data_IF_907204500301
#
_entry.id   IF_907204500301
#
_cell.length_a   1.000
_cell.length_b   1.000
_cell.length_c   1.000
_cell.angle_alpha   90.00
_cell.angle_beta   90.00
_cell.angle_gamma   90.00
#
_symmetry.space_group_name_H-M   'P 1'
#
loop_
_entity.id
_entity.type
_entity.pdbx_description
1 polymer ?
2 polymer ?
3 polymer ?
4 non-polymer ?
5 non-polymer ?
6 non-polymer ?
7 non-polymer ?
8 water ?
#
loop_
_entity_poly.entity_id
_entity_poly.type
_entity_poly.pdbx_seq_one_letter_code
_entity_poly.pdbx_strand_id
2 'polydeoxyribonucleotide' '(DA)(DC)(DT)(DT)(DT)(DA)(DT)' ?
3 'polydeoxyribonucleotide' '(DA)(DT)(DA)(DA)(DA)(DG)(DT)(DA)(DT)(DA)(DG)(DT)(DG)(DT)(DG)(DT)' ?
#
# COMPACT_ATOMS: atom_id res chain seq x y z
N UNK A 1 16.62 7.23 -14.45
CA UNK A 1 15.48 8.21 -14.41
C UNK A 1 14.16 7.50 -14.11
N UNK A 2 13.20 8.25 -13.57
CA UNK A 2 11.97 7.66 -13.05
C UNK A 2 10.89 7.44 -14.10
N UNK A 3 10.29 6.25 -14.06
CA UNK A 3 9.16 5.90 -14.92
C UNK A 3 7.85 6.34 -14.28
N UNK A 4 7.13 7.23 -14.96
CA UNK A 4 5.89 7.79 -14.41
C UNK A 4 4.64 7.14 -15.00
N UNK A 5 3.89 6.46 -14.14
CA UNK A 5 2.64 5.83 -14.54
C UNK A 5 1.59 5.99 -13.45
N UNK A 6 0.45 6.57 -13.83
CA UNK A 6 -0.65 6.82 -12.91
C UNK A 6 -2.00 6.83 -13.62
N UNK A 7 -2.90 5.94 -13.19
CA UNK A 7 -4.28 5.97 -13.68
C UNK A 7 -5.16 6.85 -12.83
N UNK A 8 -6.24 7.34 -13.43
CA UNK A 8 -7.29 8.02 -12.70
C UNK A 8 -8.60 7.37 -13.11
N UNK A 9 -9.52 7.24 -12.16
CA UNK A 9 -10.80 6.58 -12.42
C UNK A 9 -11.72 7.46 -13.26
N UNK A 10 -12.17 6.92 -14.39
CA UNK A 10 -12.92 7.70 -15.37
C UNK A 10 -14.36 7.21 -15.57
N UNK A 11 -15.31 8.03 -15.11
CA UNK A 11 -16.74 7.75 -15.24
C UNK A 11 -17.33 8.65 -16.31
N UNK A 12 -18.60 8.43 -16.63
CA UNK A 12 -19.30 9.12 -17.72
C UNK A 12 -19.33 10.64 -17.57
N UNK A 13 -19.51 11.10 -16.33
CA UNK A 13 -19.54 12.54 -16.02
C UNK A 13 -18.22 13.20 -16.35
N UNK A 14 -17.13 12.67 -15.81
CA UNK A 14 -15.81 13.24 -16.04
C UNK A 14 -15.14 12.83 -17.35
N UNK A 15 -15.75 11.87 -18.06
CA UNK A 15 -15.29 11.50 -19.40
C UNK A 15 -15.62 12.57 -20.44
N UNK A 16 -16.60 13.41 -20.12
CA UNK A 16 -16.90 14.60 -20.93
C UNK A 16 -15.68 15.48 -20.99
N UNK A 17 -15.25 15.97 -19.82
CA UNK A 17 -14.10 16.86 -19.70
C UNK A 17 -12.75 16.25 -20.06
N UNK A 18 -12.60 14.94 -19.88
CA UNK A 18 -11.36 14.23 -20.21
C UNK A 18 -11.18 14.07 -21.71
N UNK A 19 -12.29 13.84 -22.42
CA UNK A 19 -12.32 13.80 -23.87
C UNK A 19 -12.11 15.21 -24.44
N UNK A 20 -12.68 16.20 -23.73
CA UNK A 20 -12.56 17.61 -24.11
C UNK A 20 -11.14 18.20 -24.01
N UNK A 21 -10.26 17.53 -23.28
CA UNK A 21 -8.83 17.88 -23.27
C UNK A 21 -8.07 17.08 -24.32
N UNK A 22 -8.39 15.79 -24.42
CA UNK A 22 -7.65 14.84 -25.25
C UNK A 22 -7.75 15.12 -26.74
N UNK A 23 -8.89 15.70 -27.14
CA UNK A 23 -9.02 16.36 -28.44
C UNK A 23 -9.38 17.80 -28.10
N UNK A 24 -9.05 18.75 -28.98
CA UNK A 24 -9.33 20.15 -28.66
C UNK A 24 -10.62 20.62 -29.35
N UNK A 25 -11.52 21.19 -28.55
CA UNK A 25 -12.79 21.72 -29.05
C UNK A 25 -12.59 23.13 -29.59
N UNK A 32 -5.13 25.94 -20.23
CA UNK A 32 -4.52 26.95 -21.08
C UNK A 32 -2.99 26.90 -20.98
N UNK A 33 -2.45 25.74 -20.61
CA UNK A 33 -1.01 25.54 -20.50
C UNK A 33 -0.42 24.95 -21.78
N UNK A 34 -1.11 25.18 -22.88
CA UNK A 34 -0.77 24.63 -24.20
C UNK A 34 -0.41 25.74 -25.19
N UNK A 35 0.43 25.40 -26.17
CA UNK A 35 0.61 26.26 -27.33
C UNK A 35 -0.04 25.66 -28.58
N UNK A 36 -0.89 26.46 -29.26
CA UNK A 36 -1.55 26.04 -30.51
C UNK A 36 -0.59 25.88 -31.68
N UNK A 37 0.63 26.41 -31.53
CA UNK A 37 1.69 26.30 -32.55
C UNK A 37 2.29 24.90 -32.62
N UNK A 38 2.12 24.11 -31.56
CA UNK A 38 2.65 22.75 -31.48
C UNK A 38 1.52 21.72 -31.56
N UNK A 39 0.28 22.21 -31.71
CA UNK A 39 -0.95 21.39 -31.63
C UNK A 39 -1.04 20.20 -32.59
N UNK A 40 -0.53 20.37 -33.82
CA UNK A 40 -0.51 19.30 -34.81
C UNK A 40 0.61 18.28 -34.50
N UNK A 41 0.86 17.36 -35.44
CA UNK A 41 1.88 16.30 -35.29
C UNK A 41 1.49 15.23 -34.25
N UNK A 42 0.75 15.63 -33.21
CA UNK A 42 0.25 14.76 -32.16
C UNK A 42 -0.52 13.56 -32.70
N UNK A 43 -0.27 12.39 -32.13
CA UNK A 43 -0.72 11.14 -32.74
C UNK A 43 -1.53 10.19 -31.86
N UNK A 44 -2.56 9.59 -32.46
CA UNK A 44 -3.42 8.61 -31.82
C UNK A 44 -2.90 7.20 -32.11
N UNK A 45 -2.76 6.38 -31.08
CA UNK A 45 -2.15 5.05 -31.22
C UNK A 45 -3.10 3.86 -31.26
N UNK A 46 -4.39 4.11 -31.46
CA UNK A 46 -5.37 3.02 -31.68
C UNK A 46 -6.14 3.21 -32.98
N UNK A 47 -6.91 2.20 -33.35
CA UNK A 47 -7.68 2.19 -34.59
C UNK A 47 -9.13 2.64 -34.34
N UNK A 48 -9.27 3.73 -33.61
CA UNK A 48 -10.58 4.24 -33.24
C UNK A 48 -11.04 5.36 -34.17
N UNK A 49 -12.36 5.55 -34.24
CA UNK A 49 -12.95 6.60 -35.05
C UNK A 49 -12.78 7.95 -34.36
N UNK A 50 -12.18 8.90 -35.08
CA UNK A 50 -11.87 10.24 -34.59
C UNK A 50 -13.10 11.02 -34.12
N UNK A 51 -14.21 10.85 -34.86
CA UNK A 51 -15.45 11.58 -34.58
C UNK A 51 -16.21 11.08 -33.34
N UNK A 52 -16.22 9.77 -33.14
CA UNK A 52 -16.97 9.13 -32.06
C UNK A 52 -16.32 9.39 -30.68
N UNK A 53 -17.14 9.78 -29.71
CA UNK A 53 -16.69 10.02 -28.33
C UNK A 53 -16.37 8.71 -27.59
N UNK A 54 -15.58 8.81 -26.53
CA UNK A 54 -15.16 7.66 -25.71
C UNK A 54 -16.36 7.00 -25.01
N UNK A 55 -17.25 7.83 -24.46
CA UNK A 55 -18.46 7.41 -23.77
C UNK A 55 -19.31 6.46 -24.63
N UNK A 56 -19.51 6.84 -25.89
CA UNK A 56 -20.27 6.03 -26.84
C UNK A 56 -19.52 4.78 -27.27
N UNK A 57 -18.21 4.91 -27.48
CA UNK A 57 -17.38 3.79 -27.94
C UNK A 57 -17.33 2.67 -26.91
N UNK A 58 -17.08 3.04 -25.66
CA UNK A 58 -16.88 2.09 -24.57
C UNK A 58 -18.18 1.38 -24.16
N UNK A 59 -19.23 2.17 -23.93
CA UNK A 59 -20.56 1.63 -23.61
C UNK A 59 -20.99 0.54 -24.58
N UNK A 60 -20.94 0.86 -25.87
CA UNK A 60 -21.34 -0.06 -26.93
C UNK A 60 -20.39 -1.26 -27.07
N UNK A 61 -19.11 -1.04 -26.78
CA UNK A 61 -18.12 -2.12 -26.75
C UNK A 61 -18.41 -3.09 -25.61
N UNK A 62 -18.81 -2.55 -24.46
CA UNK A 62 -19.16 -3.37 -23.30
C UNK A 62 -20.51 -4.06 -23.50
N UNK A 63 -21.55 -3.27 -23.81
CA UNK A 63 -22.92 -3.77 -24.03
C UNK A 63 -23.02 -5.02 -24.91
N UNK A 64 -22.31 -4.97 -26.03
CA UNK A 64 -22.29 -6.05 -27.00
C UNK A 64 -21.44 -7.24 -26.51
N UNK A 65 -20.49 -6.98 -25.61
CA UNK A 65 -19.58 -8.02 -25.12
C UNK A 65 -19.79 -8.52 -23.69
N UNK A 66 -20.67 -7.86 -22.93
CA UNK A 66 -20.92 -8.22 -21.53
C UNK A 66 -21.75 -9.49 -21.38
N UNK A 67 -21.38 -10.33 -20.41
CA UNK A 67 -22.06 -11.62 -20.22
C UNK A 67 -23.41 -11.50 -19.51
N UNK A 68 -23.44 -10.79 -18.39
CA UNK A 68 -24.65 -10.62 -17.60
C UNK A 68 -25.61 -9.65 -18.28
N UNK A 69 -26.91 -9.85 -18.07
CA UNK A 69 -27.94 -9.04 -18.70
C UNK A 69 -28.29 -7.76 -17.93
N UNK A 70 -27.77 -7.66 -16.71
CA UNK A 70 -27.94 -6.49 -15.85
C UNK A 70 -27.31 -5.28 -16.50
N UNK A 71 -28.12 -4.24 -16.71
CA UNK A 71 -27.70 -3.03 -17.43
C UNK A 71 -26.63 -2.26 -16.66
N UNK A 72 -25.79 -1.53 -17.39
CA UNK A 72 -24.63 -0.80 -16.85
C UNK A 72 -24.99 0.25 -15.81
N UNK A 73 -24.32 0.17 -14.65
CA UNK A 73 -24.53 1.13 -13.57
C UNK A 73 -23.98 2.51 -13.89
N UNK A 74 -24.67 3.54 -13.36
CA UNK A 74 -24.37 4.93 -13.69
C UNK A 74 -23.02 5.44 -13.15
N UNK A 75 -22.56 4.86 -12.05
CA UNK A 75 -21.32 5.29 -11.42
C UNK A 75 -20.16 4.36 -11.75
N UNK A 76 -20.31 3.58 -12.82
CA UNK A 76 -19.31 2.58 -13.19
C UNK A 76 -18.02 3.22 -13.66
N UNK A 77 -16.91 2.53 -13.40
CA UNK A 77 -15.63 2.95 -13.93
C UNK A 77 -15.56 2.41 -15.35
N UNK A 78 -15.64 3.33 -16.31
CA UNK A 78 -15.73 2.96 -17.73
C UNK A 78 -14.36 2.72 -18.36
N UNK A 79 -13.39 3.55 -17.99
CA UNK A 79 -11.98 3.29 -18.31
C UNK A 79 -11.09 3.90 -17.24
N UNK A 80 -9.78 3.70 -17.39
CA UNK A 80 -8.81 4.21 -16.45
C UNK A 80 -7.71 4.91 -17.22
N UNK A 81 -7.81 6.24 -17.31
CA UNK A 81 -6.82 7.00 -18.06
C UNK A 81 -5.48 6.96 -17.35
N UNK A 82 -4.65 6.02 -17.77
CA UNK A 82 -3.28 5.94 -17.36
C UNK A 82 -2.46 7.02 -18.04
N UNK A 83 -1.54 7.60 -17.27
CA UNK A 83 -0.63 8.60 -17.79
C UNK A 83 0.76 7.97 -17.87
N UNK A 84 1.35 7.98 -19.07
CA UNK A 84 2.73 7.54 -19.23
C UNK A 84 3.62 8.72 -19.59
N UNK A 85 4.58 9.01 -18.71
CA UNK A 85 5.61 10.03 -18.95
C UNK A 85 6.86 9.71 -18.10
N UNK A 86 7.81 10.65 -18.03
CA UNK A 86 9.06 10.50 -17.25
C UNK A 86 9.68 11.90 -17.03
N UNK A 87 10.93 11.96 -16.59
CA UNK A 87 11.62 13.24 -16.41
C UNK A 87 12.04 13.83 -17.75
N UNK A 88 12.27 15.14 -17.79
CA UNK A 88 12.56 15.84 -19.04
C UNK A 88 13.90 15.49 -19.69
N UNK A 89 14.84 14.99 -18.88
CA UNK A 89 16.15 14.53 -19.37
C UNK A 89 16.06 13.23 -20.19
N UNK A 90 14.93 12.53 -20.06
CA UNK A 90 14.70 11.28 -20.77
C UNK A 90 14.27 11.51 -22.23
N UNK A 91 13.39 12.50 -22.44
CA UNK A 91 12.84 12.79 -23.77
C UNK A 91 13.75 13.64 -24.64
N UNK A 92 14.82 14.14 -24.04
CA UNK A 92 15.85 14.86 -24.77
C UNK A 92 16.74 13.89 -25.54
N UNK A 93 17.13 12.81 -24.88
CA UNK A 93 17.96 11.76 -25.48
C UNK A 93 17.18 10.84 -26.42
N UNK A 94 16.05 11.34 -26.90
CA UNK A 94 15.11 10.58 -27.72
C UNK A 94 14.75 11.39 -28.96
N UNK A 95 14.92 10.77 -30.12
CA UNK A 95 14.55 11.40 -31.40
C UNK A 95 13.05 11.30 -31.66
N UNK A 96 12.61 11.73 -32.85
CA UNK A 96 11.18 11.78 -33.17
C UNK A 96 10.55 10.43 -33.51
N UNK A 97 11.36 9.48 -33.99
CA UNK A 97 10.87 8.13 -34.30
C UNK A 97 11.15 7.15 -33.14
N UNK A 98 12.01 7.57 -32.22
CA UNK A 98 12.18 6.88 -30.93
C UNK A 98 11.14 7.34 -29.91
N UNK A 99 10.50 8.48 -30.20
CA UNK A 99 9.36 8.99 -29.43
C UNK A 99 8.18 8.03 -29.57
N UNK A 100 7.88 7.66 -30.82
CA UNK A 100 6.84 6.70 -31.17
C UNK A 100 7.12 5.32 -30.57
N UNK A 101 8.38 4.90 -30.64
CA UNK A 101 8.82 3.59 -30.13
C UNK A 101 8.66 3.48 -28.61
N UNK A 102 8.91 4.59 -27.89
CA UNK A 102 8.72 4.63 -26.44
C UNK A 102 7.25 4.49 -26.03
N UNK A 103 6.37 5.23 -26.68
CA UNK A 103 4.96 5.23 -26.34
C UNK A 103 4.23 3.96 -26.77
N UNK A 104 4.74 3.32 -27.81
CA UNK A 104 4.11 2.10 -28.31
C UNK A 104 4.40 0.89 -27.42
N UNK A 105 5.54 0.88 -26.75
CA UNK A 105 5.88 -0.17 -25.79
C UNK A 105 5.06 -0.02 -24.51
N UNK A 106 4.72 1.23 -24.19
CA UNK A 106 3.81 1.53 -23.09
C UNK A 106 2.43 0.96 -23.37
N UNK A 107 1.86 1.31 -24.53
CA UNK A 107 0.57 0.79 -24.98
C UNK A 107 0.55 -0.75 -25.02
N UNK A 108 1.66 -1.33 -25.47
CA UNK A 108 1.82 -2.78 -25.58
C UNK A 108 1.78 -3.53 -24.26
N UNK A 109 2.33 -2.93 -23.20
CA UNK A 109 2.35 -3.56 -21.87
C UNK A 109 0.96 -3.81 -21.35
N UNK A 110 0.07 -2.86 -21.62
CA UNK A 110 -1.30 -2.90 -21.17
C UNK A 110 -2.17 -3.74 -22.11
N UNK A 111 -1.65 -3.97 -23.33
CA UNK A 111 -2.32 -4.84 -24.28
C UNK A 111 -1.96 -6.30 -24.02
N UNK A 112 -0.70 -6.53 -23.63
CA UNK A 112 -0.18 -7.87 -23.34
C UNK A 112 -0.64 -8.45 -22.00
N UNK A 113 -0.90 -7.57 -21.03
CA UNK A 113 -1.32 -8.02 -19.71
C UNK A 113 -2.82 -7.86 -19.45
N UNK A 114 -3.43 -6.85 -20.07
CA UNK A 114 -4.81 -6.49 -19.76
C UNK A 114 -5.77 -6.45 -20.97
N UNK A 115 -5.25 -6.69 -22.17
CA UNK A 115 -6.10 -6.85 -23.35
C UNK A 115 -5.96 -5.81 -24.44
N UNK A 116 -6.11 -6.25 -25.69
CA UNK A 116 -5.86 -5.40 -26.86
C UNK A 116 -6.97 -4.39 -27.15
N UNK A 117 -8.20 -4.85 -27.31
CA UNK A 117 -9.32 -3.95 -27.62
C UNK A 117 -9.88 -3.29 -26.37
N UNK A 118 -9.28 -3.60 -25.22
CA UNK A 118 -9.51 -2.87 -24.00
C UNK A 118 -8.89 -1.47 -24.04
N UNK A 119 -7.80 -1.34 -24.80
CA UNK A 119 -7.13 -0.07 -25.02
C UNK A 119 -8.02 0.79 -25.92
N UNK A 120 -8.83 1.64 -25.28
CA UNK A 120 -9.82 2.45 -26.00
C UNK A 120 -9.17 3.59 -26.77
N UNK A 121 -8.19 4.26 -26.16
CA UNK A 121 -7.47 5.36 -26.79
C UNK A 121 -6.02 5.47 -26.32
N UNK A 122 -5.25 6.28 -27.04
CA UNK A 122 -3.87 6.57 -26.68
C UNK A 122 -3.46 7.91 -27.30
N UNK A 123 -3.98 8.99 -26.73
CA UNK A 123 -3.67 10.35 -27.18
C UNK A 123 -2.31 10.79 -26.65
N UNK A 124 -1.40 11.07 -27.58
CA UNK A 124 -0.06 11.57 -27.24
C UNK A 124 -0.04 13.09 -27.36
N UNK A 125 0.43 13.77 -26.31
CA UNK A 125 0.45 15.23 -26.25
C UNK A 125 1.87 15.78 -26.30
N UNK A 126 2.15 16.62 -27.29
CA UNK A 126 3.46 17.25 -27.43
C UNK A 126 3.38 18.77 -27.25
N UNK A 127 2.17 19.26 -27.01
CA UNK A 127 1.91 20.70 -26.87
C UNK A 127 1.88 21.18 -25.42
N UNK A 128 2.06 20.25 -24.48
CA UNK A 128 2.17 20.59 -23.06
C UNK A 128 3.64 20.50 -22.69
N UNK A 129 3.96 20.62 -21.39
CA UNK A 129 5.36 20.69 -20.94
C UNK A 129 6.20 19.49 -21.35
N UNK A 130 5.74 18.31 -20.99
CA UNK A 130 6.46 17.08 -21.30
C UNK A 130 5.62 16.31 -22.33
N UNK A 131 6.27 15.55 -23.23
CA UNK A 131 5.51 14.59 -24.03
C UNK A 131 4.91 13.50 -23.15
N UNK A 132 3.58 13.49 -23.06
CA UNK A 132 2.86 12.52 -22.26
C UNK A 132 1.72 11.88 -23.02
N UNK A 133 1.49 10.59 -22.76
CA UNK A 133 0.37 9.87 -23.36
C UNK A 133 -0.74 9.68 -22.33
N UNK A 134 -1.96 10.00 -22.76
CA UNK A 134 -3.16 9.69 -22.02
C UNK A 134 -3.76 8.42 -22.62
N UNK A 135 -3.49 7.27 -22.00
CA UNK A 135 -3.99 5.99 -22.51
C UNK A 135 -5.09 5.46 -21.62
N UNK A 136 -6.28 5.28 -22.19
CA UNK A 136 -7.45 4.86 -21.43
C UNK A 136 -7.78 3.39 -21.54
N UNK A 137 -7.51 2.65 -20.47
CA UNK A 137 -7.73 1.21 -20.45
C UNK A 137 -9.06 0.87 -19.81
N UNK A 138 -9.91 0.18 -20.57
CA UNK A 138 -11.21 -0.30 -20.10
C UNK A 138 -11.01 -1.58 -19.29
N UNK A 139 -11.51 -1.62 -18.04
CA UNK A 139 -11.32 -2.76 -17.13
C UNK A 139 -12.26 -3.95 -17.38
N UNK A 140 -12.30 -4.43 -18.61
CA UNK A 140 -13.20 -5.52 -19.01
C UNK A 140 -12.43 -6.83 -19.07
N UNK A 141 -12.73 -7.71 -18.11
CA UNK A 141 -12.14 -9.05 -18.11
C UNK A 141 -13.13 -10.08 -17.60
N UNK A 142 -13.10 -11.25 -18.23
CA UNK A 142 -13.99 -12.39 -17.94
C UNK A 142 -15.48 -12.08 -18.06
N UNK A 143 -15.82 -11.21 -19.01
CA UNK A 143 -17.20 -10.78 -19.25
C UNK A 143 -17.70 -9.76 -18.24
N UNK A 144 -16.83 -9.38 -17.32
CA UNK A 144 -17.14 -8.43 -16.26
C UNK A 144 -16.46 -7.10 -16.53
N UNK A 145 -17.16 -6.01 -16.20
CA UNK A 145 -16.57 -4.67 -16.22
C UNK A 145 -16.36 -4.19 -14.78
N UNK A 146 -15.12 -4.33 -14.30
CA UNK A 146 -14.78 -3.97 -12.93
C UNK A 146 -13.33 -3.54 -12.81
N UNK A 147 -13.15 -2.28 -12.41
CA UNK A 147 -11.85 -1.75 -12.08
C UNK A 147 -11.42 -2.27 -10.73
N UNK A 148 -12.40 -2.53 -9.87
CA UNK A 148 -12.19 -3.12 -8.55
C UNK A 148 -11.49 -4.47 -8.64
N UNK A 149 -11.81 -5.24 -9.68
CA UNK A 149 -11.27 -6.59 -9.86
C UNK A 149 -9.97 -6.64 -10.66
N UNK A 150 -9.81 -5.72 -11.60
CA UNK A 150 -8.60 -5.68 -12.46
C UNK A 150 -7.47 -4.83 -11.86
N UNK A 151 -7.77 -3.60 -11.47
CA UNK A 151 -6.77 -2.70 -10.89
C UNK A 151 -6.93 -2.56 -9.38
N UNK A 152 -6.56 -3.63 -8.68
CA UNK A 152 -6.66 -3.65 -7.23
C UNK A 152 -5.33 -3.28 -6.58
N UNK A 153 -5.32 -3.35 -5.25
CA UNK A 153 -4.14 -3.13 -4.43
C UNK A 153 -2.93 -3.93 -4.93
N UNK A 154 -3.13 -5.23 -5.08
CA UNK A 154 -2.08 -6.14 -5.55
C UNK A 154 -1.51 -5.75 -6.92
N UNK A 155 -2.40 -5.37 -7.83
CA UNK A 155 -2.03 -5.18 -9.24
C UNK A 155 -1.14 -3.95 -9.48
N UNK A 156 -1.48 -2.83 -8.85
CA UNK A 156 -0.74 -1.58 -9.02
C UNK A 156 0.68 -1.64 -8.46
N UNK A 157 0.89 -2.52 -7.47
CA UNK A 157 2.21 -2.80 -6.93
C UNK A 157 3.05 -3.58 -7.94
N UNK A 158 2.40 -4.50 -8.66
CA UNK A 158 3.04 -5.28 -9.71
C UNK A 158 3.42 -4.38 -10.87
N UNK A 159 2.49 -3.52 -11.28
CA UNK A 159 2.71 -2.56 -12.38
C UNK A 159 3.91 -1.63 -12.13
N UNK A 160 4.04 -1.16 -10.89
CA UNK A 160 5.16 -0.29 -10.49
C UNK A 160 6.51 -1.02 -10.47
N UNK A 161 6.45 -2.35 -10.40
CA UNK A 161 7.61 -3.23 -10.36
C UNK A 161 7.98 -3.77 -11.75
N UNK A 162 6.96 -4.23 -12.47
CA UNK A 162 7.12 -5.00 -13.71
C UNK A 162 7.31 -4.11 -14.93
N UNK A 163 6.47 -3.09 -15.09
CA UNK A 163 6.49 -2.21 -16.27
C UNK A 163 7.80 -1.45 -16.55
N UNK A 164 8.46 -0.87 -15.53
CA UNK A 164 9.79 -0.29 -15.81
C UNK A 164 10.85 -1.32 -16.22
N UNK A 165 10.79 -2.51 -15.64
CA UNK A 165 11.69 -3.62 -15.98
C UNK A 165 11.39 -4.17 -17.39
N UNK A 166 10.13 -4.07 -17.81
CA UNK A 166 9.70 -4.40 -19.16
C UNK A 166 10.22 -3.37 -20.14
N UNK A 167 10.24 -2.11 -19.71
CA UNK A 167 10.74 -1.00 -20.50
C UNK A 167 12.26 -1.08 -20.72
N UNK A 168 12.97 -1.61 -19.73
CA UNK A 168 14.42 -1.79 -19.79
C UNK A 168 14.84 -2.97 -20.68
N UNK A 169 13.86 -3.78 -21.08
CA UNK A 169 14.08 -4.87 -22.03
C UNK A 169 13.93 -4.41 -23.48
N UNK A 170 13.73 -3.11 -23.68
CA UNK A 170 13.49 -2.57 -25.00
C UNK A 170 14.43 -1.42 -25.37
N UNK A 171 15.65 -1.45 -24.83
CA UNK A 171 16.68 -0.46 -25.18
C UNK A 171 16.63 0.84 -24.39
N UNK A 172 15.53 1.06 -23.67
CA UNK A 172 15.35 2.24 -22.82
C UNK A 172 15.94 1.97 -21.44
N UNK A 173 16.40 3.03 -20.78
CA UNK A 173 17.05 2.89 -19.48
C UNK A 173 16.31 3.70 -18.41
N UNK A 174 15.55 3.00 -17.59
CA UNK A 174 14.73 3.63 -16.56
C UNK A 174 14.94 2.95 -15.22
N UNK A 175 14.27 3.49 -14.20
CA UNK A 175 14.16 2.81 -12.92
C UNK A 175 12.76 3.01 -12.36
N UNK A 176 12.28 1.98 -11.66
CA UNK A 176 11.02 2.04 -10.95
C UNK A 176 11.00 3.15 -9.92
N UNK A 177 9.83 3.76 -9.72
CA UNK A 177 9.64 4.76 -8.69
C UNK A 177 9.89 4.15 -7.32
N UNK A 178 10.33 4.97 -6.38
CA UNK A 178 10.70 4.52 -5.04
C UNK A 178 9.63 3.62 -4.44
N UNK A 179 9.99 2.37 -4.22
CA UNK A 179 9.09 1.34 -3.72
C UNK A 179 8.53 1.74 -2.36
N UNK A 180 7.24 1.43 -2.14
CA UNK A 180 6.51 1.79 -0.92
C UNK A 180 6.63 3.29 -0.60
N UNK A 181 6.34 4.12 -1.60
CA UNK A 181 6.47 5.57 -1.49
C UNK A 181 5.48 6.14 -0.49
N UNK A 182 5.80 7.30 0.05
CA UNK A 182 4.92 8.01 0.97
C UNK A 182 4.38 9.31 0.34
N UNK A 183 4.76 9.55 -0.92
CA UNK A 183 4.37 10.76 -1.63
C UNK A 183 2.91 10.74 -2.05
N UNK A 184 2.18 11.81 -1.71
CA UNK A 184 0.78 11.95 -2.07
C UNK A 184 0.63 12.76 -3.36
N UNK A 185 -0.27 12.32 -4.24
CA UNK A 185 -0.54 12.97 -5.51
C UNK A 185 -1.03 14.39 -5.34
N UNK A 186 -0.30 15.32 -5.95
CA UNK A 186 -0.73 16.71 -6.03
C UNK A 186 -1.29 17.01 -7.41
N UNK A 187 -2.43 17.69 -7.46
CA UNK A 187 -3.07 18.06 -8.73
C UNK A 187 -2.18 19.06 -9.45
N UNK A 188 -2.45 19.26 -10.74
CA UNK A 188 -1.68 20.20 -11.56
C UNK A 188 -1.66 21.60 -10.94
N UNK A 189 -2.82 22.04 -10.45
CA UNK A 189 -2.95 23.30 -9.74
C UNK A 189 -2.20 23.31 -8.41
N UNK A 190 -2.23 22.20 -7.69
CA UNK A 190 -1.56 22.05 -6.40
C UNK A 190 -0.05 22.01 -6.55
N UNK A 191 0.41 21.22 -7.52
CA UNK A 191 1.82 21.01 -7.80
C UNK A 191 2.51 22.29 -8.28
N UNK A 192 1.78 23.08 -9.07
CA UNK A 192 2.27 24.37 -9.56
C UNK A 192 2.53 25.31 -8.39
N UNK A 193 1.56 25.34 -7.46
CA UNK A 193 1.66 26.11 -6.22
C UNK A 193 2.74 25.55 -5.30
N UNK A 194 2.91 24.22 -5.32
CA UNK A 194 3.94 23.55 -4.51
C UNK A 194 5.36 23.90 -4.98
N UNK A 195 5.45 24.55 -6.13
CA UNK A 195 6.72 25.04 -6.66
C UNK A 195 6.83 26.58 -6.60
N UNK A 196 5.73 27.25 -6.21
CA UNK A 196 5.70 28.72 -6.08
C UNK A 196 6.53 29.18 -4.88
N UNK A 197 6.50 28.39 -3.82
CA UNK A 197 7.41 28.55 -2.70
C UNK A 197 8.40 27.39 -2.77
N UNK A 198 9.59 27.57 -2.22
CA UNK A 198 10.56 26.47 -2.16
C UNK A 198 11.12 26.24 -0.76
N UNK D 1 -12.00 4.33 29.81
CA UNK D 1 -11.41 3.70 28.60
C UNK D 1 -10.10 3.03 28.94
N UNK D 2 -10.06 1.73 28.77
CA UNK D 2 -9.00 0.89 29.32
C UNK D 2 -7.79 0.82 28.40
N UNK D 3 -6.65 0.45 28.97
CA UNK D 3 -5.49 0.05 28.18
C UNK D 3 -5.67 -1.41 27.81
N UNK D 4 -5.52 -1.75 26.54
CA UNK D 4 -5.46 -3.16 26.19
C UNK D 4 -4.06 -3.54 25.71
N UNK D 5 -3.44 -4.41 26.51
CA UNK D 5 -2.08 -4.89 26.26
C UNK D 5 -2.04 -6.38 26.58
N UNK D 6 -2.01 -7.20 25.53
CA UNK D 6 -1.96 -8.65 25.70
C UNK D 6 -0.85 -9.25 24.82
N UNK D 7 -0.06 -10.17 25.38
CA UNK D 7 0.95 -10.85 24.59
C UNK D 7 0.52 -12.24 24.22
N UNK D 8 1.01 -12.70 23.07
CA UNK D 8 0.83 -14.06 22.65
C UNK D 8 2.21 -14.55 22.24
N UNK D 9 2.56 -15.75 22.67
CA UNK D 9 3.89 -16.29 22.44
C UNK D 9 4.02 -16.64 20.97
N UNK D 10 5.20 -16.47 20.39
CA UNK D 10 5.40 -16.85 18.99
C UNK D 10 6.54 -17.84 18.83
N UNK D 11 6.21 -19.11 18.64
CA UNK D 11 7.22 -20.13 18.33
C UNK D 11 7.53 -20.03 16.86
N UNK D 12 8.46 -20.85 16.38
CA UNK D 12 8.88 -20.81 14.98
C UNK D 12 7.70 -20.84 14.02
N UNK D 13 6.89 -21.89 14.15
CA UNK D 13 5.75 -22.14 13.29
C UNK D 13 4.72 -21.03 13.14
N UNK D 14 4.48 -20.28 14.20
CA UNK D 14 3.46 -19.24 14.16
C UNK D 14 3.95 -18.04 13.40
N UNK D 15 5.25 -17.77 13.53
CA UNK D 15 5.87 -16.60 12.95
C UNK D 15 5.65 -16.44 11.45
N UNK D 16 5.27 -17.53 10.79
CA UNK D 16 4.92 -17.49 9.37
C UNK D 16 3.62 -16.73 9.17
N UNK D 17 2.57 -17.21 9.83
CA UNK D 17 1.24 -16.58 9.80
C UNK D 17 1.26 -15.22 10.46
N UNK D 18 2.12 -15.07 11.45
CA UNK D 18 2.31 -13.80 12.12
C UNK D 18 2.70 -12.73 11.13
N UNK D 19 3.55 -13.11 10.17
CA UNK D 19 4.04 -12.21 9.13
C UNK D 19 2.93 -11.89 8.16
N UNK D 20 2.42 -12.93 7.48
CA UNK D 20 1.49 -12.81 6.36
C UNK D 20 0.23 -12.07 6.73
N UNK D 21 -0.07 -12.02 8.03
CA UNK D 21 -1.11 -11.15 8.52
C UNK D 21 -0.59 -9.73 8.42
N UNK D 22 0.53 -9.46 9.10
CA UNK D 22 0.95 -8.11 9.46
C UNK D 22 1.28 -7.23 8.29
N UNK D 23 2.08 -7.78 7.38
CA UNK D 23 2.42 -7.11 6.13
C UNK D 23 1.34 -7.28 5.06
N UNK D 24 0.37 -8.15 5.34
CA UNK D 24 -0.88 -8.28 4.56
C UNK D 24 -0.63 -8.93 3.21
N UNK D 25 0.07 -10.06 3.26
CA UNK D 25 0.52 -10.77 2.06
C UNK D 25 -0.37 -12.02 1.83
N UNK D 26 -1.50 -11.81 1.16
CA UNK D 26 -2.48 -12.87 0.93
C UNK D 26 -2.57 -13.36 -0.53
N UNK D 27 -2.60 -14.67 -0.69
CA UNK D 27 -2.79 -15.27 -2.00
C UNK D 27 -4.26 -15.24 -2.43
N UNK D 28 -5.15 -15.08 -1.46
CA UNK D 28 -6.60 -15.10 -1.67
C UNK D 28 -7.24 -14.21 -0.60
N UNK D 29 -8.41 -13.61 -0.90
CA UNK D 29 -9.16 -12.92 0.15
C UNK D 29 -9.52 -13.95 1.21
N UNK D 30 -8.80 -13.86 2.31
CA UNK D 30 -8.81 -14.87 3.35
C UNK D 30 -8.99 -14.23 4.72
N UNK D 31 -9.46 -12.98 4.74
CA UNK D 31 -9.88 -12.39 6.01
C UNK D 31 -10.99 -11.36 5.87
N UNK D 32 -12.23 -11.86 5.82
CA UNK D 32 -13.44 -11.05 5.66
C UNK D 32 -13.44 -9.70 6.39
N UNK D 33 -13.05 -9.73 7.66
CA UNK D 33 -13.01 -8.52 8.51
C UNK D 33 -11.66 -7.81 8.49
N UNK D 34 -11.22 -7.47 7.29
CA UNK D 34 -10.10 -6.59 7.02
C UNK D 34 -10.57 -5.80 5.82
N UNK D 35 -10.58 -4.47 5.89
CA UNK D 35 -11.05 -3.74 4.72
C UNK D 35 -10.04 -3.16 3.74
N UNK D 36 -10.02 -3.73 2.53
CA UNK D 36 -9.00 -3.60 1.49
C UNK D 36 -8.54 -2.19 1.16
N UNK D 37 -9.44 -1.29 0.75
CA UNK D 37 -9.10 0.11 0.55
C UNK D 37 -8.31 0.68 1.74
N UNK D 38 -8.80 0.45 2.96
CA UNK D 38 -8.21 1.06 4.16
C UNK D 38 -6.78 0.58 4.53
N UNK D 39 -6.50 -0.71 4.36
CA UNK D 39 -5.18 -1.29 4.68
C UNK D 39 -3.95 -0.47 4.28
N UNK D 40 -4.05 0.26 3.16
CA UNK D 40 -3.00 1.18 2.69
C UNK D 40 -2.57 2.18 3.75
N UNK D 41 -3.43 2.36 4.75
CA UNK D 41 -3.19 3.30 5.84
C UNK D 41 -2.25 2.76 6.95
N UNK D 42 -1.91 1.47 6.88
CA UNK D 42 -0.96 0.87 7.82
C UNK D 42 0.46 1.39 7.70
N UNK D 43 1.30 0.93 8.61
CA UNK D 43 2.72 1.29 8.67
C UNK D 43 3.47 0.48 9.73
N UNK D 44 4.77 0.33 9.49
CA UNK D 44 5.65 -0.42 10.36
C UNK D 44 6.54 0.57 11.10
N UNK D 45 6.58 0.45 12.43
CA UNK D 45 7.25 1.44 13.27
C UNK D 45 8.75 1.27 13.36
N UNK D 46 9.23 0.03 13.39
CA UNK D 46 10.66 -0.24 13.38
C UNK D 46 11.16 -0.10 11.95
N UNK D 47 12.43 0.25 11.80
CA UNK D 47 13.00 0.37 10.46
C UNK D 47 13.50 -0.96 9.90
N UNK D 48 12.59 -1.88 9.60
CA UNK D 48 13.03 -3.24 9.29
C UNK D 48 12.93 -3.61 7.81
N UNK D 49 13.77 -4.55 7.39
CA UNK D 49 13.77 -5.02 6.03
C UNK D 49 12.61 -5.97 5.81
N UNK D 50 11.44 -5.39 5.52
CA UNK D 50 10.19 -6.13 5.28
C UNK D 50 10.31 -7.35 4.37
N UNK D 51 11.32 -7.40 3.52
CA UNK D 51 11.60 -8.57 2.68
C UNK D 51 12.16 -9.76 3.48
N UNK D 52 12.74 -9.50 4.65
CA UNK D 52 13.27 -10.59 5.49
C UNK D 52 12.17 -11.17 6.38
N UNK D 53 12.10 -12.50 6.45
CA UNK D 53 11.19 -13.19 7.37
C UNK D 53 11.42 -12.85 8.84
N UNK D 54 10.32 -12.74 9.58
CA UNK D 54 10.32 -12.53 11.03
C UNK D 54 11.17 -13.57 11.77
N UNK D 55 10.93 -14.85 11.46
CA UNK D 55 11.75 -15.96 11.91
C UNK D 55 13.24 -15.76 11.54
N UNK D 56 13.49 -15.39 10.27
CA UNK D 56 14.84 -15.20 9.76
C UNK D 56 15.56 -14.07 10.48
N UNK D 57 14.92 -12.89 10.51
CA UNK D 57 15.35 -11.74 11.33
C UNK D 57 15.74 -12.13 12.77
N UNK D 58 14.83 -12.82 13.48
CA UNK D 58 15.05 -13.14 14.89
C UNK D 58 16.23 -14.08 15.14
N UNK D 59 16.19 -15.28 14.54
CA UNK D 59 17.24 -16.27 14.75
C UNK D 59 18.66 -15.72 14.57
N UNK D 60 18.90 -15.03 13.45
CA UNK D 60 20.20 -14.39 13.19
C UNK D 60 20.60 -13.47 14.32
N UNK D 61 19.67 -12.60 14.72
CA UNK D 61 19.88 -11.71 15.85
C UNK D 61 20.18 -12.50 17.12
N UNK D 62 19.44 -13.58 17.35
CA UNK D 62 19.68 -14.38 18.54
C UNK D 62 21.06 -15.03 18.45
N UNK D 63 21.29 -15.80 17.38
CA UNK D 63 22.56 -16.51 17.18
C UNK D 63 23.79 -15.60 17.29
N UNK D 64 23.74 -14.43 16.67
CA UNK D 64 24.90 -13.54 16.63
C UNK D 64 25.12 -12.75 17.93
N UNK D 65 24.36 -13.09 18.97
CA UNK D 65 24.41 -12.35 20.25
C UNK D 65 24.27 -13.23 21.47
N UNK D 66 23.85 -14.48 21.26
CA UNK D 66 23.65 -15.44 22.35
C UNK D 66 24.98 -15.80 23.01
N UNK D 67 24.92 -16.22 24.28
CA UNK D 67 26.14 -16.48 25.06
C UNK D 67 26.53 -17.97 25.05
N UNK D 68 25.67 -18.79 24.46
CA UNK D 68 25.86 -20.25 24.46
C UNK D 68 25.63 -20.81 23.06
N UNK D 69 26.69 -21.39 22.49
CA UNK D 69 26.70 -21.92 21.13
C UNK D 69 25.71 -23.06 20.83
N UNK D 70 25.17 -23.70 21.86
CA UNK D 70 24.09 -24.68 21.69
C UNK D 70 22.89 -23.98 21.07
N UNK D 71 22.36 -24.58 20.00
CA UNK D 71 21.40 -23.92 19.12
C UNK D 71 20.04 -23.77 19.75
N UNK D 72 19.33 -22.75 19.26
CA UNK D 72 18.00 -22.37 19.72
C UNK D 72 17.10 -23.57 19.63
N UNK D 73 16.42 -23.89 20.73
CA UNK D 73 15.50 -25.02 20.75
C UNK D 73 14.36 -24.84 19.77
N UNK D 74 13.97 -25.96 19.17
CA UNK D 74 12.84 -26.07 18.26
C UNK D 74 11.59 -25.39 18.81
N UNK D 75 11.34 -25.56 20.10
CA UNK D 75 10.14 -25.03 20.73
C UNK D 75 10.35 -23.72 21.47
N UNK D 76 11.32 -22.92 21.04
CA UNK D 76 11.58 -21.65 21.72
C UNK D 76 10.49 -20.63 21.47
N UNK D 77 10.32 -19.71 22.41
CA UNK D 77 9.42 -18.58 22.18
C UNK D 77 10.30 -17.49 21.64
N UNK D 78 10.32 -17.41 20.32
CA UNK D 78 11.23 -16.55 19.59
C UNK D 78 10.92 -15.08 19.78
N UNK D 79 9.63 -14.73 19.70
CA UNK D 79 9.21 -13.38 20.09
C UNK D 79 7.85 -13.37 20.82
N UNK D 80 7.56 -12.31 21.54
CA UNK D 80 6.28 -12.24 22.19
C UNK D 80 5.46 -11.16 21.55
N UNK D 81 4.36 -11.54 20.91
CA UNK D 81 3.57 -10.57 20.18
C UNK D 81 2.57 -9.86 21.07
N UNK D 82 2.99 -8.71 21.56
CA UNK D 82 2.08 -7.84 22.28
C UNK D 82 1.21 -7.09 21.29
N UNK D 83 -0.10 -7.21 21.44
CA UNK D 83 -1.01 -6.38 20.68
C UNK D 83 -1.51 -5.25 21.56
N UNK D 84 -1.04 -4.05 21.25
CA UNK D 84 -1.45 -2.81 21.92
C UNK D 84 -2.66 -2.16 21.19
N UNK D 85 -3.70 -1.79 21.96
CA UNK D 85 -4.96 -1.15 21.46
C UNK D 85 -5.85 -0.63 22.62
N UNK D 86 -6.97 0.01 22.29
CA UNK D 86 -8.04 0.27 23.27
C UNK D 86 -9.45 0.09 22.67
N UNK D 87 -10.41 0.89 23.13
CA UNK D 87 -11.79 0.87 22.58
C UNK D 87 -12.00 1.92 21.51
N UNK D 88 -12.96 1.68 20.60
CA UNK D 88 -13.22 2.57 19.45
C UNK D 88 -13.39 4.03 19.85
N UNK D 89 -14.07 4.26 20.98
CA UNK D 89 -14.29 5.58 21.55
C UNK D 89 -12.98 6.34 21.71
N UNK D 90 -11.98 5.66 22.26
CA UNK D 90 -10.67 6.24 22.57
C UNK D 90 -9.96 6.72 21.32
N UNK D 91 -10.18 5.99 20.23
CA UNK D 91 -9.53 6.27 18.98
C UNK D 91 -10.25 7.30 18.12
N UNK D 92 -11.58 7.33 18.20
CA UNK D 92 -12.38 8.31 17.44
C UNK D 92 -12.15 9.74 17.95
N UNK D 93 -11.30 9.83 18.95
CA UNK D 93 -10.97 11.06 19.68
C UNK D 93 -9.62 11.59 19.22
N UNK D 94 -8.92 10.81 18.38
CA UNK D 94 -7.55 11.16 17.98
C UNK D 94 -7.40 11.35 16.47
N UNK D 95 -6.51 12.24 16.04
CA UNK D 95 -6.24 12.37 14.59
C UNK D 95 -5.29 11.31 14.04
N UNK D 96 -4.79 11.53 12.84
CA UNK D 96 -3.81 10.64 12.22
C UNK D 96 -2.52 10.68 12.99
N UNK D 97 -1.90 11.86 13.06
CA UNK D 97 -0.56 12.01 13.60
C UNK D 97 -0.58 11.66 15.08
N UNK D 98 -1.74 11.84 15.71
CA UNK D 98 -1.89 11.53 17.12
C UNK D 98 -1.81 10.03 17.40
N UNK D 99 -2.63 9.22 16.73
CA UNK D 99 -2.57 7.76 16.95
C UNK D 99 -1.18 7.17 16.65
N UNK D 100 -0.45 7.75 15.71
CA UNK D 100 0.89 7.30 15.37
C UNK D 100 1.85 7.55 16.54
N UNK D 101 1.63 8.66 17.25
CA UNK D 101 2.35 9.01 18.48
C UNK D 101 2.01 8.04 19.63
N UNK D 102 0.71 7.78 19.74
CA UNK D 102 0.15 6.82 20.67
C UNK D 102 0.85 5.47 20.61
N UNK D 103 1.14 5.01 19.41
CA UNK D 103 1.73 3.70 19.29
C UNK D 103 3.24 3.83 19.41
N UNK D 104 3.75 5.03 19.24
CA UNK D 104 5.18 5.13 19.24
C UNK D 104 5.60 5.12 20.67
N UNK D 105 4.87 5.88 21.50
CA UNK D 105 5.05 5.82 22.97
C UNK D 105 4.92 4.39 23.44
N UNK D 106 3.81 3.74 23.08
CA UNK D 106 3.62 2.35 23.34
C UNK D 106 4.89 1.55 23.07
N UNK D 107 5.47 1.74 21.88
CA UNK D 107 6.71 1.05 21.48
C UNK D 107 7.87 1.42 22.38
N UNK D 108 8.08 2.73 22.56
CA UNK D 108 9.12 3.23 23.42
C UNK D 108 9.10 2.55 24.78
N UNK D 109 7.92 2.33 25.34
CA UNK D 109 7.82 1.76 26.68
C UNK D 109 8.52 0.43 26.76
N UNK D 110 8.21 -0.42 25.79
CA UNK D 110 8.79 -1.76 25.72
C UNK D 110 10.22 -1.67 25.25
N UNK D 111 10.55 -0.63 24.49
CA UNK D 111 11.91 -0.44 24.03
C UNK D 111 12.83 -0.02 25.17
N UNK D 112 12.41 0.94 25.98
CA UNK D 112 13.22 1.35 27.12
C UNK D 112 13.15 0.41 28.33
N UNK D 113 12.09 -0.37 28.45
CA UNK D 113 12.04 -1.36 29.52
C UNK D 113 12.67 -2.71 29.18
N UNK D 114 12.70 -3.08 27.89
CA UNK D 114 13.10 -4.44 27.50
C UNK D 114 14.12 -4.49 26.38
N UNK D 115 14.77 -3.37 26.10
CA UNK D 115 15.82 -3.29 25.08
C UNK D 115 15.29 -3.01 23.69
N UNK D 116 15.81 -1.95 23.05
CA UNK D 116 15.39 -1.52 21.71
C UNK D 116 15.71 -2.52 20.61
N UNK D 117 16.77 -3.31 20.82
CA UNK D 117 17.19 -4.39 19.92
C UNK D 117 16.17 -5.51 19.82
N UNK D 118 15.20 -5.48 20.71
CA UNK D 118 14.28 -6.58 20.88
C UNK D 118 12.92 -6.31 20.30
N UNK D 119 12.69 -5.08 19.88
CA UNK D 119 11.52 -4.77 19.08
C UNK D 119 11.74 -5.26 17.63
N UNK D 120 11.46 -6.54 17.42
CA UNK D 120 11.67 -7.19 16.13
C UNK D 120 10.73 -6.60 15.09
N UNK D 121 9.52 -6.27 15.57
CA UNK D 121 8.54 -5.54 14.77
C UNK D 121 7.47 -4.82 15.54
N UNK D 122 7.00 -3.73 14.94
CA UNK D 122 5.86 -3.04 15.49
C UNK D 122 4.96 -2.53 14.36
N UNK D 123 3.85 -3.25 14.17
CA UNK D 123 2.98 -3.02 13.04
C UNK D 123 1.61 -2.54 13.49
N UNK D 124 1.30 -1.29 13.12
CA UNK D 124 0.00 -0.70 13.40
C UNK D 124 -1.00 -1.00 12.26
N UNK D 125 -2.09 -1.71 12.60
CA UNK D 125 -3.18 -2.04 11.69
C UNK D 125 -4.40 -1.25 12.02
N UNK D 126 -4.53 -0.05 11.49
CA UNK D 126 -5.81 0.65 11.58
C UNK D 126 -6.95 -0.09 10.83
N UNK D 127 -6.65 -0.62 9.62
CA UNK D 127 -7.59 -1.35 8.69
C UNK D 127 -8.36 -2.59 9.14
N UNK D 128 -8.12 -3.08 10.35
CA UNK D 128 -9.08 -4.04 10.94
C UNK D 128 -10.08 -3.14 11.59
N UNK D 129 -10.94 -3.69 12.44
CA UNK D 129 -12.03 -2.87 12.96
C UNK D 129 -11.43 -1.71 13.72
N UNK D 130 -10.40 -2.05 14.49
CA UNK D 130 -9.92 -1.11 15.47
C UNK D 130 -8.44 -0.86 15.23
N UNK D 131 -8.05 0.42 15.22
CA UNK D 131 -6.66 0.81 15.10
C UNK D 131 -5.83 -0.04 16.07
N UNK D 132 -4.92 -0.84 15.52
CA UNK D 132 -4.19 -1.73 16.43
C UNK D 132 -2.72 -2.07 16.18
N UNK D 133 -1.95 -2.33 17.25
CA UNK D 133 -0.52 -2.64 17.04
C UNK D 133 -0.17 -4.06 17.39
N UNK D 134 0.64 -4.71 16.53
CA UNK D 134 1.18 -6.01 16.84
C UNK D 134 2.65 -5.75 17.09
N UNK D 135 3.14 -6.14 18.26
CA UNK D 135 4.53 -5.83 18.61
C UNK D 135 5.30 -7.05 19.02
N UNK D 136 6.19 -7.52 18.13
CA UNK D 136 7.01 -8.69 18.42
C UNK D 136 8.21 -8.24 19.23
N UNK D 137 8.09 -8.36 20.55
CA UNK D 137 9.20 -8.15 21.46
C UNK D 137 9.90 -9.49 21.57
N UNK D 138 11.23 -9.48 21.46
CA UNK D 138 12.02 -10.70 21.60
C UNK D 138 12.46 -10.81 23.04
N UNK D 139 12.19 -11.97 23.69
CA UNK D 139 12.57 -12.12 25.10
C UNK D 139 14.05 -12.41 25.30
N UNK D 140 14.89 -11.39 25.18
CA UNK D 140 16.33 -11.59 25.17
C UNK D 140 17.03 -10.67 26.15
N UNK D 141 17.68 -11.28 27.13
CA UNK D 141 18.38 -10.54 28.16
C UNK D 141 19.64 -11.30 28.51
N UNK D 142 20.74 -10.57 28.70
CA UNK D 142 22.05 -11.12 29.12
C UNK D 142 22.50 -12.29 28.26
N UNK D 143 22.43 -12.12 26.94
CA UNK D 143 22.83 -13.17 25.99
C UNK D 143 21.97 -14.43 26.02
N UNK D 144 20.75 -14.30 26.58
CA UNK D 144 19.87 -15.44 26.81
C UNK D 144 18.48 -15.15 26.26
N UNK D 145 17.92 -16.13 25.56
CA UNK D 145 16.60 -16.01 24.97
C UNK D 145 15.61 -16.78 25.80
N UNK D 146 15.02 -16.13 26.80
CA UNK D 146 14.06 -16.81 27.67
C UNK D 146 12.89 -15.94 28.08
N UNK D 147 11.71 -16.25 27.51
CA UNK D 147 10.46 -15.64 27.93
C UNK D 147 10.16 -15.98 29.39
N UNK D 148 10.61 -17.15 29.83
CA UNK D 148 10.40 -17.61 31.20
C UNK D 148 10.96 -16.61 32.22
N UNK D 149 12.15 -16.09 31.92
CA UNK D 149 12.84 -15.19 32.83
C UNK D 149 12.42 -13.74 32.64
N UNK D 150 11.78 -13.43 31.51
CA UNK D 150 11.45 -12.04 31.20
C UNK D 150 9.97 -11.72 31.36
N UNK D 151 9.14 -12.63 30.90
CA UNK D 151 7.72 -12.38 30.88
C UNK D 151 7.00 -13.37 31.76
N UNK D 152 6.93 -12.99 33.03
CA UNK D 152 6.53 -13.87 34.11
C UNK D 152 5.64 -13.07 35.04
N UNK D 153 4.78 -13.77 35.79
CA UNK D 153 3.71 -13.14 36.58
C UNK D 153 4.00 -11.73 37.12
N UNK D 154 5.11 -11.60 37.87
CA UNK D 154 5.56 -10.31 38.43
C UNK D 154 5.52 -9.20 37.38
N UNK D 155 6.17 -9.48 36.24
CA UNK D 155 6.36 -8.48 35.18
C UNK D 155 5.07 -8.15 34.42
N UNK D 156 4.28 -9.18 34.14
CA UNK D 156 2.99 -8.98 33.49
C UNK D 156 2.03 -8.21 34.37
N UNK D 157 2.08 -8.49 35.68
CA UNK D 157 1.36 -7.71 36.69
C UNK D 157 1.86 -6.26 36.70
N UNK D 158 3.18 -6.09 36.67
CA UNK D 158 3.82 -4.78 36.59
C UNK D 158 3.40 -4.03 35.34
N UNK D 159 3.44 -4.68 34.17
CA UNK D 159 3.04 -4.04 32.93
C UNK D 159 1.63 -3.49 33.03
N UNK D 160 0.64 -4.35 33.29
CA UNK D 160 -0.75 -3.92 33.48
C UNK D 160 -0.90 -2.76 34.49
N UNK D 161 -0.06 -2.75 35.51
CA UNK D 161 -0.02 -1.66 36.46
C UNK D 161 0.63 -0.41 35.87
N UNK D 162 1.91 -0.54 35.55
CA UNK D 162 2.80 0.58 35.25
C UNK D 162 2.57 1.23 33.89
N UNK D 163 2.40 0.40 32.85
CA UNK D 163 2.27 0.92 31.47
C UNK D 163 1.20 1.98 31.21
N UNK D 164 -0.02 1.80 31.78
CA UNK D 164 -1.00 2.87 31.56
C UNK D 164 -0.67 4.19 32.26
N UNK D 165 0.30 4.17 33.16
CA UNK D 165 0.76 5.41 33.78
C UNK D 165 1.70 6.11 32.83
N UNK D 166 2.51 5.33 32.11
CA UNK D 166 3.45 5.84 31.10
C UNK D 166 2.72 6.64 30.01
N UNK D 167 1.63 6.06 29.50
CA UNK D 167 0.76 6.70 28.52
C UNK D 167 0.04 7.91 29.08
N UNK D 168 -0.22 7.90 30.38
CA UNK D 168 -0.86 9.03 31.02
C UNK D 168 0.12 10.16 31.22
N UNK D 169 1.40 9.90 30.96
CA UNK D 169 2.45 10.91 31.11
C UNK D 169 2.77 11.53 29.78
N UNK D 170 2.48 10.79 28.73
CA UNK D 170 2.53 11.31 27.39
C UNK D 170 1.12 11.74 26.98
N UNK D 171 0.31 12.05 27.98
CA UNK D 171 -0.97 12.73 27.80
C UNK D 171 -2.03 11.94 27.05
N UNK D 172 -2.13 10.65 27.33
CA UNK D 172 -3.23 9.83 26.83
C UNK D 172 -4.12 9.43 27.99
N UNK D 173 -5.43 9.52 27.76
CA UNK D 173 -6.42 9.42 28.82
C UNK D 173 -6.92 7.97 29.01
N UNK D 174 -6.12 7.18 29.71
CA UNK D 174 -6.39 5.76 29.93
C UNK D 174 -6.30 5.39 31.40
N UNK D 175 -7.20 4.52 31.83
CA UNK D 175 -7.14 3.90 33.16
C UNK D 175 -6.67 2.45 33.03
N UNK D 176 -6.04 1.93 34.08
CA UNK D 176 -5.50 0.57 34.08
C UNK D 176 -6.61 -0.49 34.09
N UNK D 177 -6.31 -1.66 33.56
CA UNK D 177 -7.27 -2.76 33.49
C UNK D 177 -7.57 -3.33 34.87
N UNK D 178 -8.82 -3.72 35.09
CA UNK D 178 -9.31 -4.11 36.42
C UNK D 178 -8.47 -5.20 37.06
N UNK D 179 -7.84 -4.85 38.17
CA UNK D 179 -6.86 -5.67 38.89
C UNK D 179 -7.40 -7.02 39.37
N UNK D 180 -6.57 -8.05 39.22
CA UNK D 180 -6.94 -9.47 39.45
C UNK D 180 -8.21 -9.87 38.71
N UNK D 181 -8.22 -9.61 37.40
CA UNK D 181 -9.38 -9.80 36.56
C UNK D 181 -9.89 -11.23 36.54
N UNK D 182 -11.21 -11.36 36.67
CA UNK D 182 -11.86 -12.66 36.65
C UNK D 182 -11.98 -13.19 35.23
N UNK D 183 -12.46 -12.33 34.33
CA UNK D 183 -12.70 -12.68 32.93
C UNK D 183 -11.41 -13.02 32.20
N UNK D 184 -11.43 -14.09 31.41
CA UNK D 184 -10.26 -14.52 30.66
C UNK D 184 -10.46 -14.43 29.13
N UNK D 185 -9.38 -14.62 28.39
CA UNK D 185 -9.30 -14.34 26.94
C UNK D 185 -10.26 -15.11 26.04
N UNK D 186 -10.88 -14.39 25.11
CA UNK D 186 -11.70 -14.98 24.05
C UNK D 186 -11.05 -14.67 22.70
N UNK D 187 -11.03 -15.66 21.81
CA UNK D 187 -10.41 -15.50 20.49
C UNK D 187 -11.11 -14.45 19.64
N UNK D 188 -10.36 -13.89 18.68
CA UNK D 188 -10.87 -12.87 17.77
C UNK D 188 -12.09 -13.34 16.97
N UNK D 189 -12.17 -14.65 16.72
CA UNK D 189 -13.34 -15.24 16.08
C UNK D 189 -14.51 -15.46 17.04
N UNK D 190 -14.22 -15.67 18.32
CA UNK D 190 -15.24 -15.96 19.35
C UNK D 190 -16.21 -14.81 19.65
N UNK D 191 -17.37 -14.83 18.98
CA UNK D 191 -18.51 -13.97 19.26
C UNK D 191 -19.79 -14.66 18.79
X LIG G 1 -2.46 16.34 -21.88
X LIG H 1 12.76 27.31 1.46
X LIG I 1 3.75 23.84 -23.30
X LIG J 1 2.30 2.77 1.31
X LIG K 1 -4.22 -7.36 13.30
X LIG L 1 16.66 -7.13 15.05
X LIG M 1 -11.75 -0.16 3.03
X LIG N 1 -12.63 -2.04 9.61
X LIG O 1 -7.58 -9.46 22.56
#
# INVERSE_FOLDING_TARGET
SYMVARMQKMKAGNLGGAFKHNERVFETHSNKDINPSRSHLNYELTDRDRSVSYEKQIKDYVNENKVSNRAIRKDAVLCDEWIITSDKDFFEKLDEEQTRTFFETAKNYFAENYGESNIAYASVHLDESTPHMHMGVVPFENGKLSSKAMFDREELKHIQEDLPRYMSDHGFELERGKLNSEAKHKTVAEFKRAMADM
SYMVARMQKMKAGNLGGAFKHNERVFETHSNKDINPSRSHLNYELTDRDRSVSYEKQIKDYVNENKVSNRAIRKDAVLCDEWIITSDKDFFEKLDEEQTRTFFETAKNYFAENYGESNIAYASVHLDESTPHMHMGVVPFENGKLSSKAMFDREELKHIQEDLPRYMSDHGFELERGKLNSEAKHKTVAEFKRAMADM
MN MN
MG MG
CL CL
NA NA
MN MN
CL CL
CL CL
CL CL
CL CL
#
